data_IF_900411986799
#
_entry.id   IF_900411986799
#
_cell.length_a   1.000
_cell.length_b   1.000
_cell.length_c   1.000
_cell.angle_alpha   90.00
_cell.angle_beta   90.00
_cell.angle_gamma   90.00
#
_symmetry.space_group_name_H-M   'P 1'
#
loop_
_entity.id
_entity.type
_entity.pdbx_description
1 polymer ?
#
# COMPACT_ATOMS: atom_id res chain seq x y z
N UNK A 1 12.16 3.79 -7.98
CA UNK A 1 11.05 4.43 -7.72
C UNK A 1 10.25 2.98 -8.02
N UNK A 2 8.87 2.52 -7.48
CA UNK A 2 7.99 1.33 -7.57
C UNK A 2 6.95 1.88 -7.70
N UNK A 3 6.34 1.28 -8.52
CA UNK A 3 4.87 1.77 -8.97
C UNK A 3 3.66 1.26 -7.82
N UNK A 4 3.87 0.50 -6.54
CA UNK A 4 3.01 0.23 -5.10
C UNK A 4 3.76 1.21 -4.42
N UNK A 5 2.72 1.78 -3.38
CA UNK A 5 3.27 2.64 -2.51
C UNK A 5 2.09 1.97 -0.89
N UNK A 6 2.94 1.50 -0.26
CA UNK A 6 2.31 1.28 0.79
C UNK A 6 1.97 2.31 2.11
N UNK A 7 0.72 3.30 2.59
CA UNK A 7 1.16 3.99 3.13
C UNK A 7 0.61 3.15 4.88
N UNK A 8 1.50 3.29 5.40
CA UNK A 8 1.33 2.70 6.72
C UNK A 8 1.43 3.53 8.21
N UNK A 9 1.55 3.01 9.58
CA UNK A 9 1.59 3.47 10.86
C UNK A 9 2.92 2.09 11.33
N UNK A 10 3.41 2.69 11.87
CA UNK A 10 4.19 1.86 13.53
C UNK A 10 3.59 0.83 13.92
N UNK A 11 2.37 0.98 14.49
CA UNK A 11 1.59 0.04 15.18
C UNK A 11 0.13 -0.68 14.41
N UNK A 12 0.94 -0.83 13.35
CA UNK A 12 0.01 -1.62 12.38
C UNK A 12 -0.01 -2.95 12.02
N UNK A 13 -0.61 -3.89 12.33
CA UNK A 13 -0.24 -5.19 12.44
C UNK A 13 -0.29 -5.84 10.77
N UNK A 14 -1.43 -5.09 10.15
CA UNK A 14 -2.19 -5.48 9.03
C UNK A 14 -1.13 -5.22 7.83
N UNK A 15 -0.75 -3.84 8.47
CA UNK A 15 0.22 -3.20 7.58
C UNK A 15 1.71 -3.98 7.37
N UNK A 16 1.86 -4.53 8.68
CA UNK A 16 3.08 -5.64 8.22
C UNK A 16 2.88 -6.62 7.52
N UNK A 17 1.57 -7.25 7.13
CA UNK A 17 1.13 -8.29 6.32
C UNK A 17 1.07 -8.04 5.32
N UNK A 18 0.48 -6.61 4.69
CA UNK A 18 0.46 -6.06 4.02
C UNK A 18 2.10 -6.00 2.77
N UNK A 19 2.94 -5.61 3.67
CA UNK A 19 4.40 -5.37 3.35
C UNK A 19 4.88 -6.92 2.66
N UNK A 20 4.45 -8.20 4.30
CA UNK A 20 4.81 -9.11 4.03
C UNK A 20 4.71 -10.04 2.67
N UNK A 21 3.21 -9.55 2.60
CA UNK A 21 2.58 -10.17 1.07
C UNK A 21 3.11 -9.83 -0.17
N UNK A 22 4.12 -8.61 -0.22
CA UNK A 22 4.33 -7.90 -1.76
C UNK A 22 6.00 -8.34 -1.35
N UNK A 23 6.29 -8.65 -0.44
CA UNK A 23 8.07 -8.67 -0.10
C UNK A 23 8.08 -10.49 -0.77
N UNK A 24 7.23 -11.33 -0.37
CA UNK A 24 6.67 -12.88 -0.65
C UNK A 24 6.61 -12.86 -2.09
N UNK A 25 6.06 -11.90 -2.87
CA UNK A 25 5.74 -12.02 -4.72
C UNK A 25 7.20 -11.17 -5.27
N UNK A 26 7.98 -11.12 -4.65
CA UNK A 26 9.13 -10.15 -4.99
C UNK A 26 8.67 -8.48 -5.69
N UNK A 27 7.58 -8.37 -5.33
CA UNK A 27 7.18 -7.09 -5.76
C UNK A 27 7.66 -5.76 -4.55
N UNK A 28 8.25 -4.78 -5.68
CA UNK A 28 9.15 -3.97 -4.92
C UNK A 28 7.85 -2.49 -4.77
N UNK A 29 7.88 -1.91 -3.30
CA UNK A 29 7.22 -0.63 -2.82
C UNK A 29 7.86 0.08 -2.17
N UNK A 30 7.25 1.26 -2.26
CA UNK A 30 7.48 2.09 -1.41
C UNK A 30 6.91 2.45 -0.16
N UNK A 31 7.72 2.65 1.15
CA UNK A 31 6.39 2.55 2.51
C UNK A 31 6.75 4.07 2.56
N UNK A 32 5.12 4.86 3.45
CA UNK A 32 5.38 5.87 3.34
C UNK A 32 4.62 5.83 4.90
N UNK A 33 5.14 6.19 6.11
CA UNK A 33 4.77 6.76 7.29
C UNK A 33 4.27 7.43 7.29
N UNK A 34 2.68 7.43 7.86
CA UNK A 34 1.94 9.40 7.89
C UNK A 34 1.94 9.23 9.27
N UNK A 35 2.77 7.98 10.45
CA UNK A 35 2.51 8.76 11.32
C UNK A 35 3.67 9.49 12.02
N UNK A 36 4.59 9.75 11.29
CA UNK A 36 6.14 10.31 11.11
C UNK A 36 6.27 11.80 10.65
N UNK A 37 4.95 12.18 9.61
CA UNK A 37 5.34 13.08 8.52
C UNK A 37 4.23 13.82 8.16
N UNK A 38 4.40 14.74 8.22
CA UNK A 38 2.73 15.97 8.76
C UNK A 38 2.54 15.68 6.49
N UNK A 39 3.88 16.11 6.22
CA UNK A 39 3.78 15.53 4.79
C UNK A 39 3.07 14.77 4.51
N UNK A 40 3.22 13.53 4.67
CA UNK A 40 3.03 11.90 4.18
C UNK A 40 1.30 11.86 4.19
N UNK A 41 1.00 12.16 5.36
CA UNK A 41 -0.38 12.77 6.15
C UNK A 41 -1.50 13.19 4.90
N UNK A 42 -0.88 14.58 4.84
CA UNK A 42 -1.72 15.19 3.69
C UNK A 42 -1.77 14.70 2.39
N UNK A 43 -0.46 13.75 1.47
CA UNK A 43 -0.48 13.25 0.51
C UNK A 43 -1.69 12.14 0.71
N UNK A 44 -1.57 11.25 1.95
CA UNK A 44 -2.48 10.20 2.49
C UNK A 44 -3.67 10.52 2.43
N UNK A 45 -3.98 11.58 2.43
CA UNK A 45 -6.09 12.19 2.91
C UNK A 45 -5.60 12.63 0.93
N UNK A 46 -5.23 13.02 0.48
CA UNK A 46 -5.40 13.46 -1.15
C UNK A 46 -5.43 12.23 -1.75
N UNK A 47 -4.26 11.12 -1.55
CA UNK A 47 -4.68 10.09 -2.56
C UNK A 47 -5.43 9.13 -2.23
N UNK A 48 -5.77 8.58 -0.71
CA UNK A 48 -6.95 7.81 -0.72
C UNK A 48 -7.88 8.52 -0.82
N UNK A 49 -8.60 9.71 -0.91
CA UNK A 49 -9.41 10.63 -0.75
C UNK A 49 -10.38 10.56 0.71
N UNK A 50 -9.65 10.68 1.86
CA UNK A 50 -9.94 10.28 3.24
C UNK A 50 -9.94 9.76 3.66
N UNK A 51 -9.63 8.38 3.27
CA UNK A 51 -9.54 6.99 4.39
C UNK A 51 -9.07 7.44 5.36
N UNK A 52 -8.95 6.75 6.14
CA UNK A 52 -9.24 6.67 7.65
C UNK A 52 -8.61 5.50 8.48
N UNK A 53 -8.08 4.18 7.73
CA UNK A 53 -7.88 3.05 8.06
C UNK A 53 -6.38 2.78 7.50
N UNK A 54 -5.63 1.87 8.09
CA UNK A 54 -4.17 1.52 7.36
C UNK A 54 -4.28 0.33 7.40
N UNK A 55 -3.55 -0.47 6.34
CA UNK A 55 -2.69 -0.12 5.33
C UNK A 55 -3.54 0.61 4.34
N UNK A 56 -3.14 1.94 3.56
CA UNK A 56 -3.29 1.89 2.65
C UNK A 56 -2.56 2.05 1.31
N UNK A 57 -2.91 1.07 0.11
CA UNK A 57 -2.13 0.84 -0.74
C UNK A 57 -2.69 1.36 -2.45
N UNK A 58 -1.56 2.29 -2.96
CA UNK A 58 -1.65 2.84 -4.46
C UNK A 58 -0.27 1.87 -5.18
N UNK A 59 -1.56 1.52 -6.64
CA UNK A 59 -0.91 0.13 -7.59
C UNK A 59 -0.97 1.46 -8.87
N UNK A 60 0.06 1.77 -9.14
CA UNK A 60 0.10 2.30 -10.36
C UNK A 60 -0.53 3.80 -10.92
N UNK A 61 -0.25 4.31 -8.97
CA UNK A 61 -0.85 5.97 -8.89
C UNK A 61 -2.63 5.76 -8.30
N UNK A 62 -3.13 4.84 -8.74
CA UNK A 62 -4.44 4.74 -8.16
C UNK A 62 -4.46 3.82 -6.50
N UNK A 63 -5.43 4.54 -5.88
CA UNK A 63 -5.49 3.58 -4.43
C UNK A 63 -6.09 2.51 -4.39
N UNK A 64 -5.81 1.13 -4.49
CA UNK A 64 -6.71 0.55 -4.26
C UNK A 64 -7.75 -0.39 -3.27
N UNK A 65 -7.16 0.58 -2.00
CA UNK A 65 -8.05 0.45 -0.53
C UNK A 65 -6.90 -0.54 -0.01
N UNK A 66 -6.88 -1.38 1.48
CA UNK A 66 -5.95 -1.84 1.81
C UNK A 66 -5.74 -3.16 1.84
N UNK A 67 -5.63 -4.50 3.34
CA UNK A 67 -4.61 -5.19 2.59
C UNK A 67 -6.16 -5.98 1.84
N UNK A 68 -7.17 -6.62 1.91
CA UNK A 68 -8.10 -7.18 1.17
C UNK A 68 -8.06 -6.95 -0.50
N UNK A 69 -8.30 -5.53 -0.62
CA UNK A 69 -8.04 -5.19 -1.86
C UNK A 69 -7.14 -5.83 -2.23
N UNK A 70 -5.85 -5.75 -1.79
CA UNK A 70 -4.23 -6.09 -2.55
C UNK A 70 -4.27 -7.67 -2.46
N UNK A 71 -5.00 -8.60 -1.69
CA UNK A 71 -5.28 -9.76 -1.95
C UNK A 71 -6.23 -10.15 -3.15
N UNK A 72 -7.12 -9.43 -3.38
CA UNK A 72 -8.51 -9.32 -4.15
C UNK A 72 -7.69 -9.01 -5.31
N UNK A 73 -7.28 -7.62 -5.76
CA UNK A 73 -6.42 -7.87 -7.02
C UNK A 73 -5.51 -8.82 -7.36
N UNK A 74 -4.54 -9.47 -6.81
CA UNK A 74 -3.63 -10.74 -6.60
C UNK A 74 -4.35 -11.58 -7.35
N UNK A 75 -5.29 -12.06 -6.77
CA UNK A 75 -6.39 -13.73 -7.25
C UNK A 75 -6.92 -12.74 -8.20
N UNK A 76 -6.99 -11.63 -9.02
CA UNK A 76 -7.43 -11.33 -10.49
C UNK A 76 -5.93 -11.29 -11.29
N UNK A 77 -5.25 -10.94 -10.82
CA UNK A 77 -4.05 -11.19 -11.58
C UNK A 77 -3.43 -9.78 -12.01
N UNK A 78 -4.10 -8.34 -11.26
CA UNK A 78 -3.97 -7.20 -11.35
C UNK A 78 -2.60 -7.05 -10.78
N UNK A 79 -1.65 -8.34 -9.98
CA UNK A 79 -0.55 -7.53 -9.89
C UNK A 79 0.72 -8.14 -10.49
N UNK A 80 0.43 -9.27 -11.46
CA UNK A 80 1.00 -10.15 -12.71
C UNK A 80 2.35 -9.39 -13.63
N UNK A 81 2.40 -7.95 -13.57
CA UNK A 81 3.19 -7.23 -14.30
C UNK A 81 3.86 -6.49 -13.16
N UNK A 82 3.98 -6.60 -12.43
CA UNK A 82 4.88 -6.27 -11.00
C UNK A 82 5.68 -7.78 -10.63
N UNK A 83 5.06 -8.96 -10.54
CA UNK A 83 6.15 -9.97 -10.35
C UNK A 83 7.19 -9.93 -11.74
N UNK A 84 8.58 -10.55 -10.44
CA UNK A 84 9.56 -10.78 -11.65
C UNK A 84 9.42 -11.77 -12.47
#
# INVERSE_FOLDING_TARGET
MNAVKVYSTGTCPICVKAKAFLDKRGIGYDEVRIDLDREAMKEFAVVTKGARTVPQIVVDGACIGGFTELTELDMDGGLDHLQP
#
